data_IF_223913796382
#
_entry.id   IF_223913796382
#
_cell.length_a   1.000
_cell.length_b   1.000
_cell.length_c   1.000
_cell.angle_alpha   90.00
_cell.angle_beta   90.00
_cell.angle_gamma   90.00
#
_symmetry.space_group_name_H-M   'P 1'
#
loop_
_entity.id
_entity.type
_entity.pdbx_description
1 polymer ?
#
# COMPACT_ATOMS: atom_id res chain seq x y z
N UNK A 1 25.17 -9.64 -3.81
CA UNK A 1 24.05 -9.63 -2.64
C UNK A 1 22.22 -9.07 -3.61
N UNK A 2 21.97 -9.06 -3.00
CA UNK A 2 20.22 -8.96 -3.67
C UNK A 2 19.52 -8.06 -2.43
N UNK A 3 18.28 -7.22 -3.38
CA UNK A 3 17.69 -6.78 -2.44
C UNK A 3 16.54 -6.07 -3.04
N UNK A 4 15.62 -7.06 -1.79
CA UNK A 4 14.25 -7.06 -2.95
C UNK A 4 13.56 -5.64 -2.01
N UNK A 5 12.60 -5.31 -3.23
CA UNK A 5 11.89 -4.01 -2.75
C UNK A 5 10.66 -3.87 -3.11
N UNK A 6 9.17 -2.92 -2.84
CA UNK A 6 8.27 -2.84 -3.25
C UNK A 6 8.61 -2.15 -4.54
N UNK A 7 9.08 -0.72 -4.62
CA UNK A 7 9.10 0.05 -5.63
C UNK A 7 10.59 -0.11 -6.35
N UNK A 8 10.59 -0.12 -7.58
CA UNK A 8 12.26 -0.47 -8.56
C UNK A 8 12.57 0.81 -8.66
N UNK A 9 13.94 0.26 -8.69
CA UNK A 9 14.56 1.23 -8.03
C UNK A 9 14.93 1.78 -9.50
N UNK A 10 14.28 1.88 -10.81
CA UNK A 10 14.63 2.36 -11.94
C UNK A 10 12.89 2.43 -12.40
N UNK A 11 12.07 3.57 -12.23
CA UNK A 11 10.74 3.37 -12.50
C UNK A 11 10.73 3.88 -13.97
N UNK A 12 11.19 5.28 -14.05
CA UNK A 12 11.60 5.74 -15.63
C UNK A 12 13.19 5.55 -16.22
N UNK A 13 12.59 5.43 -17.61
CA UNK A 13 14.09 4.88 -18.26
C UNK A 13 14.85 6.07 -18.38
N UNK A 14 16.27 5.33 -17.77
CA UNK A 14 17.52 7.00 -17.31
C UNK A 14 18.14 7.07 -19.19
N UNK A 15 17.33 8.58 -19.57
CA UNK A 15 17.83 9.11 -20.77
C UNK A 15 19.33 9.45 -20.80
N UNK A 16 20.02 10.31 -19.67
CA UNK A 16 21.19 10.73 -19.69
C UNK A 16 21.95 10.05 -18.04
N UNK A 17 23.07 9.26 -18.33
CA UNK A 17 23.80 8.45 -16.92
C UNK A 17 24.43 9.65 -16.46
N UNK A 18 24.23 10.38 -16.23
CA UNK A 18 24.96 11.62 -14.70
C UNK A 18 25.12 11.09 -13.49
N UNK A 19 26.21 11.18 -13.00
CA UNK A 19 26.79 10.81 -11.91
C UNK A 19 26.64 12.07 -10.50
N UNK A 20 26.41 13.09 -10.85
CA UNK A 20 26.18 14.21 -10.33
C UNK A 20 24.37 14.27 -9.82
N UNK A 21 23.52 13.22 -10.28
CA UNK A 21 22.16 13.02 -10.36
C UNK A 21 22.24 11.88 -9.24
N UNK A 22 21.94 11.88 -8.02
CA UNK A 22 21.35 11.03 -7.05
C UNK A 22 21.17 9.97 -7.36
N UNK A 23 19.95 9.76 -8.27
CA UNK A 23 19.54 8.60 -8.53
C UNK A 23 20.54 7.25 -9.42
N UNK A 24 21.36 8.08 -10.33
CA UNK A 24 22.49 7.78 -10.89
C UNK A 24 23.19 6.96 -10.70
N UNK A 25 24.05 7.72 -9.39
CA UNK A 25 24.60 7.59 -8.50
C UNK A 25 24.56 6.19 -7.80
N UNK A 26 23.50 6.25 -7.58
CA UNK A 26 22.96 5.05 -6.88
C UNK A 26 22.97 3.61 -7.51
N UNK A 27 22.11 3.63 -8.76
CA UNK A 27 22.57 2.75 -9.79
C UNK A 27 23.79 2.49 -10.53
N UNK A 28 25.08 3.39 -10.15
CA UNK A 28 26.23 3.24 -10.30
C UNK A 28 26.82 2.09 -9.04
N UNK A 29 26.72 2.65 -7.72
CA UNK A 29 26.55 1.75 -6.86
C UNK A 29 26.32 0.41 -7.00
N UNK A 30 25.15 -0.13 -7.13
CA UNK A 30 24.48 -0.84 -7.18
C UNK A 30 25.35 -2.04 -8.16
N UNK A 31 25.76 -1.38 -9.49
CA UNK A 31 26.62 -2.01 -10.59
C UNK A 31 27.93 -2.37 -10.19
N UNK A 32 28.71 -1.56 -9.80
CA UNK A 32 29.96 -1.84 -9.20
C UNK A 32 30.11 -1.93 -8.12
N UNK A 33 29.06 -2.71 -7.46
CA UNK A 33 28.94 -3.60 -6.22
C UNK A 33 28.25 -5.01 -6.56
N UNK A 34 27.70 -5.32 -8.00
CA UNK A 34 27.12 -6.58 -7.82
C UNK A 34 25.86 -6.94 -7.19
N UNK A 35 25.36 -5.61 -7.19
CA UNK A 35 23.81 -5.72 -6.04
C UNK A 35 22.48 -5.94 -6.99
N UNK A 36 22.12 -7.26 -6.93
CA UNK A 36 20.60 -7.01 -7.99
C UNK A 36 19.48 -6.76 -7.03
N UNK A 37 18.65 -5.31 -7.49
CA UNK A 37 17.64 -5.37 -6.84
C UNK A 37 16.32 -5.68 -7.78
N UNK A 38 15.40 -6.18 -7.10
CA UNK A 38 14.42 -7.02 -7.72
C UNK A 38 13.04 -6.07 -7.19
N UNK A 39 12.07 -5.19 -7.90
CA UNK A 39 10.72 -4.60 -7.50
C UNK A 39 10.00 -5.69 -7.50
N UNK A 40 8.91 -5.68 -6.36
CA UNK A 40 7.73 -6.24 -6.24
C UNK A 40 6.61 -4.98 -6.77
N UNK A 41 6.54 -4.55 -6.84
CA UNK A 41 5.40 -3.32 -7.18
C UNK A 41 3.88 -4.00 -7.20
N UNK A 42 2.86 -3.51 -8.14
CA UNK A 42 1.87 -3.65 -8.43
C UNK A 42 1.61 -5.33 -8.67
N UNK A 43 2.53 -6.05 -8.67
CA UNK A 43 2.24 -7.32 -9.02
C UNK A 43 1.98 -7.71 -7.32
N UNK A 44 2.78 -7.21 -6.49
CA UNK A 44 2.57 -7.56 -5.22
C UNK A 44 1.15 -6.81 -4.51
N UNK A 45 0.68 -5.74 -4.69
CA UNK A 45 -0.36 -5.10 -4.94
C UNK A 45 -1.78 -6.31 -4.87
N UNK A 46 -1.63 -6.74 -6.05
CA UNK A 46 -2.48 -7.49 -6.53
C UNK A 46 -2.53 -8.99 -6.17
N UNK A 47 -1.55 -9.31 -5.63
CA UNK A 47 -1.43 -10.64 -5.47
C UNK A 47 -2.20 -11.31 -3.85
N UNK A 48 -2.84 -11.71 -3.80
CA UNK A 48 -3.54 -12.41 -2.80
C UNK A 48 -2.23 -13.11 -1.77
N UNK A 49 -2.94 -13.25 -0.94
CA UNK A 49 -1.62 -12.28 0.60
C UNK A 49 -0.35 -11.58 0.25
N UNK A 50 -0.72 -10.54 -0.44
CA UNK A 50 0.08 -9.62 -0.98
C UNK A 50 -0.25 -7.98 0.34
N UNK A 51 0.13 -7.14 -0.58
CA UNK A 51 0.17 -5.41 0.10
C UNK A 51 -1.22 -5.40 0.30
N UNK A 52 -2.12 -5.68 -0.24
CA UNK A 52 -3.74 -4.90 0.14
C UNK A 52 -4.00 -5.97 1.00
N UNK A 53 -3.62 -7.44 0.96
CA UNK A 53 -4.83 -8.17 2.13
C UNK A 53 -3.77 -8.27 3.71
N UNK A 54 -2.58 -7.41 3.37
CA UNK A 54 -2.14 -6.92 4.91
C UNK A 54 -2.37 -5.76 5.08
N UNK A 55 -2.79 -4.55 3.96
CA UNK A 55 -3.49 -3.40 4.72
C UNK A 55 -4.88 -3.70 5.64
N UNK A 56 -5.32 -4.48 4.66
CA UNK A 56 -6.90 -4.65 5.59
C UNK A 56 -6.71 -5.68 6.57
N UNK A 57 -6.02 -6.48 6.71
CA UNK A 57 -5.40 -7.79 8.10
C UNK A 57 -5.17 -6.34 9.09
N UNK A 58 -4.20 -5.58 8.82
CA UNK A 58 -3.50 -4.25 9.33
C UNK A 58 -4.92 -3.39 9.62
N UNK A 59 -5.96 -3.37 9.24
CA UNK A 59 -7.24 -2.71 9.71
C UNK A 59 -8.34 -3.59 10.15
N UNK A 60 -8.10 -4.81 10.61
CA UNK A 60 -9.16 -5.57 11.48
C UNK A 60 -10.21 -5.68 10.36
N UNK A 61 -10.22 -5.58 9.11
CA UNK A 61 -11.27 -5.81 8.29
C UNK A 61 -11.87 -7.06 7.58
N UNK A 62 -12.91 -7.46 8.82
CA UNK A 62 -13.44 -8.85 8.18
C UNK A 62 -14.77 -9.05 6.80
N UNK A 63 -14.55 -10.38 6.52
CA UNK A 63 -15.40 -10.36 5.34
C UNK A 63 -15.01 -9.94 3.88
N UNK A 64 -13.75 -10.04 3.67
CA UNK A 64 -12.89 -9.25 2.52
C UNK A 64 -13.07 -9.73 1.15
N UNK A 65 -13.25 -8.79 0.33
CA UNK A 65 -13.45 -9.14 -0.65
C UNK A 65 -12.49 -8.28 -1.97
N UNK A 66 -12.73 -8.68 -3.04
CA UNK A 66 -11.83 -8.11 -4.14
C UNK A 66 -12.29 -6.16 -4.41
N UNK A 67 -11.52 -5.31 -4.86
CA UNK A 67 -12.15 -3.48 -4.84
C UNK A 67 -12.07 -3.41 -6.27
N UNK A 68 -10.90 -3.91 -6.93
CA UNK A 68 -10.84 -3.81 -8.32
C UNK A 68 -10.32 -4.81 -9.06
N UNK A 69 -10.66 -5.87 -9.43
CA UNK A 69 -10.78 -7.03 -9.84
C UNK A 69 -9.79 -6.89 -11.11
N UNK A 70 -8.28 -7.15 -11.14
CA UNK A 70 -7.82 -7.20 -12.92
C UNK A 70 -6.93 -7.83 -13.32
N UNK A 71 -7.12 -9.18 -13.38
CA UNK A 71 -6.31 -10.17 -13.69
C UNK A 71 -7.45 -11.32 -13.54
N UNK A 72 -7.20 -12.39 -14.40
CA UNK A 72 -7.72 -13.96 -13.68
C UNK A 72 -6.59 -15.04 -14.66
N UNK A 73 -5.97 -15.49 -13.78
CA UNK A 73 -5.03 -16.59 -14.47
C UNK A 73 -5.53 -17.27 -15.11
N UNK A 74 -5.15 -17.60 -16.29
CA UNK A 74 -5.80 -18.32 -17.21
C UNK A 74 -5.88 -20.04 -17.31
N UNK A 75 -4.16 -20.70 -16.53
CA UNK A 75 -4.39 -21.95 -16.05
C UNK A 75 -4.95 -22.17 -14.39
N UNK A 76 -4.86 -21.78 -13.89
CA UNK A 76 -5.32 -21.95 -12.02
C UNK A 76 -6.78 -21.04 -11.78
N UNK A 77 -7.12 -20.22 -12.82
CA UNK A 77 -8.18 -19.91 -12.64
C UNK A 77 -8.21 -18.79 -10.85
N UNK A 78 -6.83 -18.37 -10.96
CA UNK A 78 -6.69 -17.51 -9.59
C UNK A 78 -7.22 -16.37 -10.29
N UNK A 79 -7.81 -15.23 -9.07
CA UNK A 79 -8.59 -14.05 -9.50
C UNK A 79 -7.50 -13.02 -8.79
N UNK A 80 -7.26 -11.88 -9.20
CA UNK A 80 -6.20 -11.07 -8.37
C UNK A 80 -6.61 -9.75 -8.89
N UNK A 81 -6.20 -8.58 -7.93
CA UNK A 81 -6.78 -7.18 -7.35
C UNK A 81 -6.36 -6.36 -7.29
N UNK A 82 -6.32 -5.25 -7.19
CA UNK A 82 -5.94 -4.43 -6.63
C UNK A 82 -7.04 -3.45 -5.28
N UNK A 83 -6.52 -3.43 -4.00
CA UNK A 83 -7.21 -3.15 -3.13
C UNK A 83 -8.13 -4.27 -2.47
N UNK A 84 -8.83 -4.04 -1.60
CA UNK A 84 -9.59 -4.68 -0.69
C UNK A 84 -11.21 -3.88 -0.04
N UNK A 85 -12.34 -5.06 -0.32
CA UNK A 85 -13.15 -4.24 0.66
C UNK A 85 -13.68 -4.82 2.03
N UNK A 86 -14.00 -4.73 3.39
CA UNK A 86 -14.72 -5.34 3.81
C UNK A 86 -15.22 -4.73 5.28
N UNK A 87 -15.25 -4.95 6.54
CA UNK A 87 -16.29 -4.44 7.15
C UNK A 87 -15.18 -4.65 8.71
N UNK A 88 -15.43 -3.90 8.89
CA UNK A 88 -14.91 -3.16 10.75
C UNK A 88 -16.02 -4.18 11.71
N UNK A 89 -15.19 -4.60 12.32
CA UNK A 89 -16.03 -5.11 13.91
C UNK A 89 -17.27 -4.28 14.17
N UNK A 90 -16.69 -3.41 14.69
CA UNK A 90 -17.84 -2.06 15.12
C UNK A 90 -17.91 -1.09 13.73
N UNK A 91 -19.43 -0.48 14.36
CA UNK A 91 -19.40 0.93 13.24
C UNK A 91 -18.81 1.99 14.32
N UNK A 92 -17.73 2.98 13.80
CA UNK A 92 -16.89 4.18 13.96
C UNK A 92 -17.74 5.34 13.20
N UNK A 93 -17.53 6.74 14.09
CA UNK A 93 -17.57 7.94 13.12
C UNK A 93 -16.57 7.97 12.33
N UNK A 94 -16.48 8.90 11.30
CA UNK A 94 -15.56 8.89 10.34
C UNK A 94 -14.13 9.70 10.94
N UNK A 95 -14.52 10.59 12.06
CA UNK A 95 -13.16 11.00 12.75
C UNK A 95 -12.54 9.96 13.74
N UNK A 96 -13.05 9.19 14.39
CA UNK A 96 -13.08 7.94 15.22
C UNK A 96 -12.35 6.89 14.15
N UNK A 97 -12.62 6.65 13.18
CA UNK A 97 -12.51 5.66 11.92
C UNK A 97 -10.77 6.43 12.03
N UNK A 98 -10.67 7.66 11.22
CA UNK A 98 -9.08 8.32 11.04
C UNK A 98 -8.18 8.27 12.14
N UNK A 99 -8.55 8.51 13.35
CA UNK A 99 -7.36 8.18 14.96
C UNK A 99 -7.47 6.64 14.56
N UNK A 100 -8.18 5.87 14.40
CA UNK A 100 -8.06 4.22 14.67
C UNK A 100 -6.97 4.13 13.43
N UNK A 101 -7.48 4.40 12.13
CA UNK A 101 -6.29 3.99 11.58
C UNK A 101 -4.93 4.37 11.54
N UNK A 102 -4.86 5.98 11.97
CA UNK A 102 -3.46 6.25 12.50
C UNK A 102 -2.68 5.39 13.71
N UNK A 103 -3.65 5.12 14.54
CA UNK A 103 -2.95 4.17 15.31
C UNK A 103 -2.65 2.69 15.14
N UNK A 104 -3.55 1.76 14.29
CA UNK A 104 -3.22 0.33 13.71
C UNK A 104 -2.15 1.07 12.14
N UNK A 105 -2.09 1.80 11.81
CA UNK A 105 -1.20 1.88 10.90
C UNK A 105 0.28 2.58 11.44
N UNK A 106 0.11 2.52 12.43
CA UNK A 106 1.25 3.60 13.57
C UNK A 106 2.03 4.85 12.62
N UNK A 107 0.64 5.57 12.04
CA UNK A 107 1.17 6.82 11.33
C UNK A 107 1.68 7.98 12.63
N UNK A 108 2.43 9.16 12.13
CA UNK A 108 2.77 10.03 12.15
C UNK A 108 1.64 11.35 12.36
N UNK A 109 1.35 10.99 11.30
CA UNK A 109 0.25 11.68 10.68
C UNK A 109 -1.23 11.50 9.91
N UNK A 110 -2.42 12.11 9.66
CA UNK A 110 -3.08 11.47 8.15
C UNK A 110 -3.76 12.38 7.79
N UNK A 111 -4.22 12.55 6.67
CA UNK A 111 -5.47 13.50 6.34
C UNK A 111 -7.08 12.89 5.78
N UNK A 112 -7.58 13.69 6.80
CA UNK A 112 -8.99 13.02 7.29
C UNK A 112 -10.25 13.67 5.69
N UNK A 113 -11.08 13.07 4.54
CA UNK A 113 -11.92 13.65 4.05
C UNK A 113 -12.87 13.53 3.91
N UNK A 114 -14.10 14.36 4.58
CA UNK A 114 -15.29 13.69 4.54
C UNK A 114 -15.92 15.12 5.04
N UNK A 115 -17.03 15.16 4.60
CA UNK A 115 -18.23 16.58 4.69
C UNK A 115 -18.61 16.08 5.83
N UNK A 116 -19.07 15.08 6.74
CA UNK A 116 -19.44 14.95 7.98
C UNK A 116 -18.31 13.99 9.06
N UNK A 117 -18.19 14.79 9.88
CA UNK A 117 -17.42 13.89 10.63
C UNK A 117 -17.66 12.82 11.86
N UNK A 118 -19.09 13.23 11.59
CA UNK A 118 -20.01 11.94 12.63
C UNK A 118 -20.60 10.97 11.72
N UNK A 119 -20.55 11.28 10.41
CA UNK A 119 -20.84 9.84 9.27
C UNK A 119 -20.51 8.63 9.67
N UNK A 120 -20.75 7.77 9.86
CA UNK A 120 -20.91 5.94 10.58
C UNK A 120 -20.20 5.42 9.11
N UNK A 121 -18.76 4.60 9.87
CA UNK A 121 -18.00 3.83 8.94
C UNK A 121 -18.00 2.13 9.55
N UNK A 122 -18.68 1.70 8.56
CA UNK A 122 -18.58 0.30 9.01
C UNK A 122 -18.22 -0.67 7.52
N UNK A 123 -17.98 -0.71 6.64
CA UNK A 123 -17.45 -0.97 5.43
C UNK A 123 -16.64 -0.12 4.90
N UNK A 124 -15.35 -0.54 4.74
CA UNK A 124 -14.24 -0.04 3.98
C UNK A 124 -13.57 -0.36 2.88
N UNK A 125 -13.13 0.68 2.59
CA UNK A 125 -12.09 -0.28 0.97
C UNK A 125 -10.71 0.34 1.37
N UNK A 126 -9.55 -0.34 1.30
CA UNK A 126 -8.42 -0.21 1.66
C UNK A 126 -7.55 -0.73 0.21
N UNK A 127 -6.87 0.41 -0.20
CA UNK A 127 -5.75 0.12 -1.46
C UNK A 127 -4.54 1.36 -1.33
N UNK A 128 -3.23 0.42 -1.25
CA UNK A 128 -1.99 1.17 -0.69
C UNK A 128 -1.28 1.78 -1.88
N UNK A 129 -0.84 2.88 -1.22
CA UNK A 129 0.32 3.99 -2.18
C UNK A 129 -1.01 4.90 -3.04
N UNK A 130 -0.70 5.02 -4.41
CA UNK A 130 -1.54 6.16 -4.85
C UNK A 130 -2.59 5.95 -5.34
N UNK A 131 -4.00 5.48 -4.33
CA UNK A 131 -4.94 4.74 -4.76
C UNK A 131 -6.14 6.19 -5.46
N UNK A 132 -5.61 7.50 -5.25
CA UNK A 132 -6.56 8.71 -5.37
C UNK A 132 -7.79 8.20 -6.56
N UNK A 133 -7.28 8.02 -7.79
CA UNK A 133 -7.76 7.84 -9.32
C UNK A 133 -8.95 6.08 -9.20
N UNK A 134 -8.29 5.77 -7.99
CA UNK A 134 -9.71 4.80 -8.30
C UNK A 134 -10.68 4.70 -7.19
N UNK A 135 -11.06 5.54 -6.26
CA UNK A 135 -12.16 6.30 -5.78
C UNK A 135 -13.30 5.91 -6.28
N UNK A 136 -13.76 5.74 -7.85
CA UNK A 136 -15.04 5.00 -7.95
C UNK A 136 -15.65 3.72 -8.14
N UNK A 137 -14.43 3.01 -7.88
CA UNK A 137 -13.96 1.52 -7.60
C UNK A 137 -14.64 1.39 -6.09
N UNK A 138 -14.40 1.87 -4.85
CA UNK A 138 -14.90 1.99 -3.57
C UNK A 138 -16.17 2.72 -3.75
N UNK A 139 -16.93 3.59 -3.99
CA UNK A 139 -17.96 3.80 -4.51
C UNK A 139 -19.00 2.94 -5.20
N UNK A 140 -18.63 2.19 -6.46
CA UNK A 140 -19.04 0.65 -7.11
C UNK A 140 -19.61 0.09 -5.57
N UNK A 141 -18.74 -0.56 -4.86
CA UNK A 141 -18.66 -0.88 -3.88
C UNK A 141 -19.77 -0.87 -2.32
N UNK A 142 -20.00 0.29 -2.79
CA UNK A 142 -20.82 1.08 -1.42
C UNK A 142 -20.08 1.31 0.06
N UNK A 143 -18.93 1.65 -0.14
CA UNK A 143 -18.29 1.68 1.04
C UNK A 143 -18.30 2.98 2.11
N UNK A 144 -18.43 2.91 3.15
CA UNK A 144 -18.92 3.96 3.93
C UNK A 144 -17.20 5.18 3.75
N UNK A 145 -16.23 4.64 3.76
CA UNK A 145 -14.78 4.99 4.15
C UNK A 145 -14.27 4.18 2.81
N UNK A 146 -12.74 5.01 2.74
CA UNK A 146 -11.39 4.60 1.86
C UNK A 146 -10.41 4.81 2.12
N UNK A 147 -9.16 4.20 2.52
CA UNK A 147 -8.30 4.59 2.66
C UNK A 147 -7.07 3.97 1.86
N UNK A 148 -6.25 5.16 1.42
CA UNK A 148 -4.97 4.54 0.43
C UNK A 148 -4.14 6.78 0.77
N UNK A 149 -3.55 6.60 0.03
CA UNK A 149 -2.34 7.92 0.12
C UNK A 149 -2.36 8.63 -1.26
N UNK A 150 -1.60 9.25 -1.09
CA UNK A 150 -1.47 10.86 -2.32
C UNK A 150 -2.53 11.48 -2.51
N UNK A 151 -3.78 11.84 -2.07
CA UNK A 151 -5.02 12.02 -2.60
C UNK A 151 -4.53 13.60 -2.85
N UNK A 152 -4.94 14.03 -4.14
CA UNK A 152 -4.78 15.52 -4.42
C UNK A 152 -5.62 15.99 -4.17
N UNK A 153 -5.64 17.78 -4.27
CA UNK A 153 -6.45 18.76 -3.49
C UNK A 153 -7.78 18.60 -4.75
N UNK A 154 -7.98 18.74 -5.93
CA UNK A 154 -9.02 18.30 -6.67
C UNK A 154 -9.73 16.83 -6.49
N UNK A 155 -8.97 15.90 -6.51
CA UNK A 155 -9.92 14.91 -6.27
C UNK A 155 -10.10 14.69 -5.09
N UNK A 156 -9.87 15.27 -3.62
CA UNK A 156 -10.39 15.36 -2.23
C UNK A 156 -12.12 15.63 -2.29
N UNK A 157 -11.97 16.93 -3.14
CA UNK A 157 -13.77 17.78 -3.50
C UNK A 157 -14.49 17.06 -4.37
N UNK A 158 -13.31 16.17 -5.24
CA UNK A 158 -14.43 15.36 -6.16
C UNK A 158 -15.06 13.88 -5.14
N UNK A 159 -14.19 13.49 -3.97
CA UNK A 159 -14.72 12.04 -2.93
C UNK A 159 -15.93 13.07 -2.16
N UNK A 160 -15.42 14.55 -1.66
CA UNK A 160 -16.31 15.09 -0.61
C UNK A 160 -17.96 15.19 -1.31
N UNK A 161 -18.11 15.43 -2.81
CA UNK A 161 -19.03 15.43 -3.62
C UNK A 161 -19.78 14.22 -3.83
N UNK A 162 -18.76 12.99 -3.62
CA UNK A 162 -19.28 12.06 -3.72
C UNK A 162 -19.83 11.19 -2.85
N UNK A 163 -19.67 12.43 -1.59
CA UNK A 163 -20.23 11.55 0.06
C UNK A 163 -19.23 10.45 0.47
N UNK A 164 -18.20 10.64 -0.09
CA UNK A 164 -17.29 9.42 0.45
C UNK A 164 -16.66 9.37 1.12
N UNK A 165 -16.02 9.60 2.54
CA UNK A 165 -15.32 9.81 3.36
C UNK A 165 -13.75 8.77 3.46
N UNK A 166 -13.19 9.57 3.67
CA UNK A 166 -11.32 8.96 2.72
C UNK A 166 -10.18 9.74 3.78
N UNK A 167 -9.63 8.45 3.91
CA UNK A 167 -8.46 8.50 4.70
C UNK A 167 -7.31 8.39 4.22
N UNK A 168 -6.67 9.71 3.92
CA UNK A 168 -5.37 9.72 2.82
C UNK A 168 -3.99 9.29 4.52
N UNK A 169 -3.72 8.27 4.34
CA UNK A 169 -2.96 7.46 5.09
C UNK A 169 -1.68 7.54 5.10
N UNK A 170 -1.52 8.13 3.52
CA UNK A 170 0.32 8.59 3.27
C UNK A 170 0.79 7.25 2.44
N UNK A 171 1.39 7.68 1.00
CA UNK A 171 2.24 6.41 0.86
C UNK A 171 2.68 5.34 1.29
N UNK A 172 3.74 5.96 2.47
CA UNK A 172 4.37 5.04 3.79
C UNK A 172 3.41 3.93 4.19
N UNK A 173 2.44 4.29 4.29
CA UNK A 173 1.52 2.76 4.78
C UNK A 173 1.76 1.27 3.99
N UNK A 174 2.44 1.39 2.81
CA UNK A 174 3.68 0.51 1.94
C UNK A 174 4.53 -0.32 2.55
N UNK A 175 5.14 0.29 3.96
CA UNK A 175 6.28 0.15 4.84
C UNK A 175 5.61 -1.44 5.12
N UNK A 176 4.41 -1.74 5.97
CA UNK A 176 3.77 -3.21 6.15
C UNK A 176 4.43 -4.21 5.27
N UNK A 177 4.66 -3.99 3.90
CA UNK A 177 5.94 -5.54 3.31
C UNK A 177 6.89 -5.63 3.78
N UNK A 178 7.79 -5.32 5.03
CA UNK A 178 8.78 -4.98 5.04
C UNK A 178 8.83 -6.44 5.58
N UNK A 179 7.93 -5.95 7.46
CA UNK A 179 8.15 -7.63 7.87
C UNK A 179 7.53 -8.66 7.28
N UNK A 180 6.38 -8.06 6.79
CA UNK A 180 5.71 -9.49 6.12
C UNK A 180 6.21 -10.24 5.25
N UNK A 181 7.13 -9.41 4.29
CA UNK A 181 8.08 -10.34 3.34
C UNK A 181 9.12 -10.96 4.13
N UNK A 182 9.78 -10.24 5.14
CA UNK A 182 10.44 -10.71 5.76
C UNK A 182 10.29 -12.17 6.60
N UNK A 183 8.83 -12.43 6.71
CA UNK A 183 8.41 -13.43 7.48
C UNK A 183 8.08 -14.44 6.46
N UNK A 184 7.42 -13.84 5.21
CA UNK A 184 7.18 -15.18 4.06
C UNK A 184 8.60 -15.50 3.70
N UNK A 185 9.80 -14.64 3.63
CA UNK A 185 11.30 -14.53 3.07
C UNK A 185 11.72 -16.20 3.88
N UNK A 186 12.04 -15.65 5.46
CA UNK A 186 12.38 -16.67 6.12
C UNK A 186 11.67 -18.08 6.46
N UNK A 187 10.14 -17.85 6.32
CA UNK A 187 9.38 -19.06 6.13
C UNK A 187 10.00 -20.52 4.92
N UNK A 188 9.88 -19.48 3.53
CA UNK A 188 10.44 -20.18 2.31
C UNK A 188 11.77 -20.77 2.69
N UNK A 189 12.56 -19.83 3.08
CA UNK A 189 14.08 -19.96 3.54
C UNK A 189 14.56 -21.49 4.09
N UNK A 190 13.26 -21.79 5.23
CA UNK A 190 13.39 -22.80 6.34
C UNK A 190 12.94 -24.12 5.09
N UNK A 191 11.57 -23.62 4.60
CA UNK A 191 11.05 -24.78 4.09
C UNK A 191 11.83 -25.16 2.52
N UNK A 192 12.46 -24.50 1.78
CA UNK A 192 13.34 -24.64 0.79
C UNK A 192 15.19 -25.34 0.86
N UNK A 193 15.28 -24.99 2.40
CA UNK A 193 16.62 -24.77 2.97
C UNK A 193 17.93 -24.63 1.52
N UNK A 194 17.76 -23.42 1.31
CA UNK A 194 17.96 -22.04 0.78
C UNK A 194 19.50 -21.55 1.47
N UNK A 195 19.20 -21.66 2.74
CA UNK A 195 20.74 -21.29 3.34
C UNK A 195 20.91 -20.18 3.46
N UNK A 196 20.27 -18.62 3.08
CA UNK A 196 20.45 -17.38 2.79
C UNK A 196 19.96 -16.74 4.09
N UNK A 197 20.88 -15.31 4.23
CA UNK A 197 20.56 -14.16 5.49
C UNK A 197 19.51 -13.72 4.92
N UNK A 198 18.79 -13.36 5.99
CA UNK A 198 17.49 -12.23 5.40
C UNK A 198 17.81 -11.13 6.78
N UNK A 199 17.57 -9.69 6.04
CA UNK A 199 17.67 -8.63 6.55
C UNK A 199 17.16 -7.94 6.38
N UNK A 200 15.60 -7.77 7.59
CA UNK A 200 14.38 -6.28 7.24
C UNK A 200 15.12 -4.78 7.25
N UNK A 201 14.96 -3.96 6.19
CA UNK A 201 15.60 -3.04 6.54
C UNK A 201 14.87 -1.78 7.50
N UNK A 202 15.52 -1.82 8.33
CA UNK A 202 14.80 -0.30 9.42
C UNK A 202 14.75 0.95 8.98
N UNK A 203 15.41 1.44 8.26
CA UNK A 203 15.26 2.85 7.70
C UNK A 203 13.79 2.89 7.09
N UNK A 204 13.61 4.39 8.13
CA UNK A 204 12.23 5.29 7.90
C UNK A 204 12.11 5.70 6.25
N UNK A 205 11.61 5.63 5.18
CA UNK A 205 11.92 6.26 4.14
C UNK A 205 10.48 7.37 3.62
N UNK A 206 9.34 7.51 4.25
CA UNK A 206 8.82 8.33 4.53
C UNK A 206 9.48 10.10 4.52
N UNK A 207 9.05 10.72 3.08
CA UNK A 207 9.66 12.07 3.01
C UNK A 207 8.81 12.69 4.02
N UNK A 208 7.60 12.81 4.42
CA UNK A 208 7.21 13.86 5.42
C UNK A 208 7.14 13.62 6.41
N UNK A 209 7.33 14.41 7.30
CA UNK A 209 6.77 14.92 8.81
C UNK A 209 6.15 15.92 9.44
N UNK A 210 5.13 15.66 10.04
CA UNK A 210 3.87 15.92 10.55
C UNK A 210 4.81 17.24 11.72
N UNK A 211 4.42 18.49 11.40
CA UNK A 211 4.68 19.15 12.93
C UNK A 211 3.65 19.77 13.81
#
# INVERSE_FOLDING_TARGET
DFIFAHHPAMFVPVKKFDLDVPQNAMYAKLIKHDITVYGAHTNLDNANGGMNDWLAEQLGLENTEFLLPTKVDPVSNEKYSMGRVGELKDSLTAVEFAEYCKKVLNLRGLRLIAADNQKPVKRVAVLGGSGGRFFNAALLHKVDAYVTGDISYHTGHDMIAAGLTVVDAGHHIESICKPKLTDKFKKWNNENDWKIDIYQSKLNTDPFQFI
#
